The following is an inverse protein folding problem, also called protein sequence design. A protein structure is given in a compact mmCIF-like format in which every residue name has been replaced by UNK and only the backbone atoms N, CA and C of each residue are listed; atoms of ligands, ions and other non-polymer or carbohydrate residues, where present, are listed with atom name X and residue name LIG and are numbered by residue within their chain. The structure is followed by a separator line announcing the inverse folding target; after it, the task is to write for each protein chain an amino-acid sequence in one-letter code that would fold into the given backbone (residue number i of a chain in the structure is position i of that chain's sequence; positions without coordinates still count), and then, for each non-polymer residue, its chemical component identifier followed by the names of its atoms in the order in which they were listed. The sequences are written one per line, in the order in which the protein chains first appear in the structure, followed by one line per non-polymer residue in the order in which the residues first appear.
data_IF_393852376402
#
_entry.id   IF_393852376402
#
_cell.length_a   1.000
_cell.length_b   1.000
_cell.length_c   1.000
_cell.angle_alpha   90.00
_cell.angle_beta   90.00
_cell.angle_gamma   90.00
#
_symmetry.space_group_name_H-M   'P 1'
#
loop_
_entity.id
_entity.type
_entity.pdbx_description
1 polymer ?
#
# COMPACT_ATOMS: atom_id res chain seq x y z
N UNK A 1 17.98 22.05 25.25
CA UNK A 1 17.90 20.47 25.29
C UNK A 1 17.58 20.83 23.77
N UNK A 2 18.32 19.37 22.52
CA UNK A 2 17.97 19.35 21.69
C UNK A 2 16.51 19.09 21.13
N UNK A 3 15.80 19.65 20.01
CA UNK A 3 14.89 19.41 19.38
C UNK A 3 15.25 17.14 18.99
N UNK A 4 14.49 16.76 19.50
CA UNK A 4 14.20 15.10 18.71
C UNK A 4 14.02 15.45 17.03
N UNK A 5 14.88 15.35 15.86
CA UNK A 5 14.53 15.71 14.91
C UNK A 5 14.12 14.00 14.59
N UNK A 6 12.07 14.35 14.43
CA UNK A 6 11.79 13.36 14.51
C UNK A 6 12.57 13.25 12.27
N UNK A 7 13.53 12.13 12.30
CA UNK A 7 13.57 11.73 11.18
C UNK A 7 12.66 11.23 10.46
N UNK A 8 11.86 11.68 9.85
CA UNK A 8 10.98 11.25 8.50
C UNK A 8 11.44 10.60 7.66
N UNK A 9 11.19 9.31 7.51
CA UNK A 9 11.75 8.32 6.61
C UNK A 9 11.84 8.89 5.36
N UNK A 10 13.07 8.37 4.48
CA UNK A 10 13.24 9.32 3.34
C UNK A 10 12.22 9.13 2.20
N UNK A 11 11.33 10.05 1.95
CA UNK A 11 10.00 10.10 0.70
C UNK A 11 11.38 9.14 -0.20
N UNK A 12 10.69 7.54 -0.16
CA UNK A 12 10.60 6.52 -1.17
C UNK A 12 10.22 6.87 -2.39
N UNK A 13 10.36 8.05 -2.85
CA UNK A 13 9.71 8.39 -4.30
C UNK A 13 10.16 7.29 -5.26
N UNK A 14 10.22 6.23 -5.25
CA UNK A 14 10.22 5.26 -6.28
C UNK A 14 8.93 5.22 -7.21
N UNK A 15 9.38 5.53 -8.31
CA UNK A 15 8.40 5.10 -9.77
C UNK A 15 7.17 3.97 -9.50
N UNK A 16 6.52 4.09 -9.05
CA UNK A 16 5.77 1.89 -8.99
C UNK A 16 5.32 2.13 -10.39
N UNK A 17 5.87 1.05 -11.06
CA UNK A 17 5.56 0.40 -12.22
C UNK A 17 4.02 -0.54 -12.63
N UNK A 18 4.05 -0.51 -14.14
CA UNK A 18 3.17 -1.75 -13.82
C UNK A 18 3.54 -2.96 -14.14
N UNK A 19 3.54 -4.11 -13.27
CA UNK A 19 3.80 -5.37 -13.65
C UNK A 19 5.08 -5.70 -12.45
N UNK A 20 5.11 -4.68 -11.68
CA UNK A 20 6.18 -4.64 -10.47
C UNK A 20 5.14 -5.52 -9.45
N UNK A 21 6.12 -6.65 -8.55
CA UNK A 21 5.50 -7.14 -6.93
C UNK A 21 5.82 -6.09 -6.23
N UNK A 22 4.88 -5.90 -5.11
CA UNK A 22 5.59 -5.31 -3.92
C UNK A 22 4.76 -5.82 -3.15
N UNK A 23 5.48 -5.83 -1.57
CA UNK A 23 5.60 -5.98 -0.28
C UNK A 23 4.36 -5.44 0.50
N UNK A 24 2.64 -5.45 0.38
CA UNK A 24 2.07 -4.57 1.12
C UNK A 24 1.20 -4.79 2.45
N UNK A 25 1.59 -3.94 3.45
CA UNK A 25 0.73 -4.19 4.62
C UNK A 25 -0.78 -3.92 4.51
N UNK A 26 -1.63 -4.66 4.94
CA UNK A 26 -3.02 -4.61 4.85
C UNK A 26 -3.48 -3.84 6.08
N UNK A 27 -4.88 -2.90 6.00
CA UNK A 27 -5.62 -2.50 6.94
C UNK A 27 -7.22 -2.46 6.53
N UNK A 28 -7.35 -2.05 7.54
CA UNK A 28 -8.92 -1.81 7.22
C UNK A 28 -9.74 -0.82 7.04
N UNK A 29 -10.27 -0.74 5.87
CA UNK A 29 -10.57 0.83 5.50
C UNK A 29 -11.94 1.25 6.02
N UNK A 30 -12.11 2.41 6.08
CA UNK A 30 -13.10 3.39 6.46
C UNK A 30 -14.83 2.56 6.45
N UNK A 31 -15.14 2.08 4.85
CA UNK A 31 -16.10 1.13 4.28
C UNK A 31 -16.01 -0.33 5.05
N UNK A 32 -15.11 -0.66 6.06
CA UNK A 32 -14.86 -2.20 6.22
C UNK A 32 -13.87 -3.22 4.96
N UNK A 33 -13.47 -1.98 3.79
CA UNK A 33 -13.02 -2.71 2.60
C UNK A 33 -11.66 -3.00 3.04
N UNK A 34 -10.51 -4.12 2.73
CA UNK A 34 -9.23 -4.26 3.29
C UNK A 34 -8.72 -3.47 2.00
N UNK A 35 -7.76 -2.70 2.53
CA UNK A 35 -6.88 -1.36 1.40
C UNK A 35 -5.43 -2.01 2.23
N UNK A 36 -4.43 -1.68 0.72
CA UNK A 36 -3.09 -1.71 1.24
C UNK A 36 -2.28 -0.21 1.65
N UNK A 37 -0.99 -0.56 2.14
CA UNK A 37 -0.68 1.23 2.44
C UNK A 37 1.07 0.74 2.33
N UNK A 38 1.79 1.25 1.43
CA UNK A 38 3.18 1.31 1.65
C UNK A 38 3.94 1.74 2.29
N UNK A 39 5.39 2.03 2.90
CA UNK A 39 6.04 2.69 3.87
C UNK A 39 5.82 3.67 4.06
N UNK A 40 5.92 4.58 2.09
CA UNK A 40 5.67 5.84 1.94
C UNK A 40 4.38 6.13 2.00
N UNK A 41 3.42 5.66 2.45
CA UNK A 41 2.36 6.64 3.28
C UNK A 41 1.17 6.29 2.00
N UNK A 42 1.44 5.94 0.47
CA UNK A 42 0.31 5.60 -0.66
C UNK A 42 -0.10 4.62 -0.10
N UNK A 43 -1.40 4.86 -0.78
CA UNK A 43 -2.99 3.84 -0.43
C UNK A 43 -3.01 2.74 -1.66
N UNK A 44 -3.15 1.50 -1.67
CA UNK A 44 -3.31 0.97 -2.55
C UNK A 44 -4.41 -0.16 -2.49
N UNK A 45 -5.22 0.19 -3.45
CA UNK A 45 -6.52 -0.57 -3.77
C UNK A 45 -6.50 -1.90 -4.68
N UNK A 46 -7.03 -2.59 -3.79
CA UNK A 46 -6.76 -4.21 -4.26
C UNK A 46 -8.08 -4.09 -5.39
N UNK A 47 -7.66 -4.86 -6.25
CA UNK A 47 -8.94 -5.30 -7.50
C UNK A 47 -10.11 -6.31 -7.24
N UNK A 48 -10.89 -5.99 -7.31
CA UNK A 48 -12.25 -6.66 -6.68
C UNK A 48 -12.73 -7.51 -7.31
N UNK A 49 -11.85 -7.65 -8.64
CA UNK A 49 -12.14 -9.22 -9.36
C UNK A 49 -10.79 -10.03 -9.41
N UNK A 50 -10.19 -9.99 -8.33
CA UNK A 50 -9.40 -10.50 -8.34
C UNK A 50 -9.67 -12.43 -7.35
N UNK A 51 -9.39 -13.09 -7.30
CA UNK A 51 -9.49 -14.22 -6.97
C UNK A 51 -9.46 -14.46 -5.58
N UNK A 52 -8.41 -14.07 -5.43
CA UNK A 52 -7.55 -13.75 -4.09
C UNK A 52 -7.97 -12.96 -3.12
N UNK A 53 -8.64 -12.04 -3.32
CA UNK A 53 -9.32 -10.61 -2.64
C UNK A 53 -10.14 -11.19 -1.13
N UNK A 54 -10.96 -11.95 -1.23
CA UNK A 54 -11.39 -12.60 0.07
C UNK A 54 -10.88 -13.53 0.80
N UNK A 55 -9.13 -13.49 0.63
CA UNK A 55 -7.91 -13.85 1.07
C UNK A 55 -7.40 -12.94 1.89
N UNK A 56 -7.77 -11.62 1.89
CA UNK A 56 -6.65 -11.15 2.39
C UNK A 56 -7.37 -10.12 3.34
N UNK A 57 -6.71 -10.77 4.72
CA UNK A 57 -7.52 -10.27 6.17
C UNK A 57 -6.41 -8.41 6.35
N UNK A 58 -7.01 -7.54 6.53
CA UNK A 58 -6.40 -6.66 7.60
C UNK A 58 -5.33 -7.08 8.81
N UNK A 59 -3.78 -6.22 8.69
CA UNK A 59 -2.75 -6.67 9.94
C UNK A 59 -1.75 -7.53 8.72
N UNK A 60 -1.94 -8.18 7.87
CA UNK A 60 -0.96 -9.08 7.09
C UNK A 60 0.22 -8.50 6.23
N UNK A 61 0.87 -8.94 5.83
CA UNK A 61 1.77 -8.53 4.59
C UNK A 61 1.68 -9.39 2.87
N UNK A 62 1.42 -9.02 2.42
CA UNK A 62 0.75 -9.56 1.07
C UNK A 62 1.89 -9.00 -0.31
N UNK A 63 2.17 -10.16 -1.17
CA UNK A 63 2.51 -9.85 -2.25
C UNK A 63 1.49 -9.37 -3.22
N UNK A 64 1.53 -8.13 -3.96
CA UNK A 64 1.11 -7.78 -5.02
C UNK A 64 1.21 -7.31 -5.75
N UNK A 65 1.22 -7.47 -7.01
CA UNK A 65 1.19 -7.20 -8.55
C UNK A 65 0.50 -5.78 -9.13
N UNK A 66 1.55 -4.77 -9.54
CA UNK A 66 0.44 -3.77 -9.55
C UNK A 66 0.00 -3.55 -11.64
N UNK A 67 -1.20 -3.51 -11.00
CA UNK A 67 -2.13 -3.78 -12.48
C UNK A 67 -2.56 -2.05 -13.06
N UNK A 68 -2.22 -1.61 -12.21
CA UNK A 68 -2.73 0.16 -12.54
C UNK A 68 -2.19 0.91 -11.61
N UNK A 69 -1.81 2.61 -12.50
CA UNK A 69 -1.29 3.49 -11.31
C UNK A 69 -1.97 4.59 -12.02
N UNK A 70 -2.80 4.97 -11.08
CA UNK A 70 -2.91 6.16 -11.20
C UNK A 70 -2.11 7.54 -10.68
N UNK A 71 -2.11 9.07 -11.34
CA UNK A 71 -1.50 9.68 -11.20
C UNK A 71 -2.10 11.04 -10.34
N UNK A 72 -3.56 11.28 -10.49
CA UNK A 72 -4.51 12.26 -9.86
C UNK A 72 -5.09 11.24 -8.97
N UNK A 73 -5.61 11.27 -7.94
CA UNK A 73 -7.06 10.84 -6.74
C UNK A 73 -6.60 11.92 -6.19
#
# INVERSE_FOLDING_TARGET
MRRGEREFPPRILEEVSIGEVMRVRTFMGREGNVVGRLPDGRIILFNKESPYLDLIEPGEIVEAKVAYVAKNY
#
